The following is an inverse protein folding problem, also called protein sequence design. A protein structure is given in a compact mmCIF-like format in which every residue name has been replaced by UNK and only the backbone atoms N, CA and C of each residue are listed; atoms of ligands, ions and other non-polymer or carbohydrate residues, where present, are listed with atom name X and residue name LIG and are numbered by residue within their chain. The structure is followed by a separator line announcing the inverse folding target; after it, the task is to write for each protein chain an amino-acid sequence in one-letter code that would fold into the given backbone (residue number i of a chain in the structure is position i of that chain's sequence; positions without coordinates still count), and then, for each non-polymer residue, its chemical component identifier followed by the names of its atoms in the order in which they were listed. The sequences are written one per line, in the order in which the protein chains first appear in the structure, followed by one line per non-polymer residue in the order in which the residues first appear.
data_IF_806538154365
#
_entry.id   IF_806538154365
#
_cell.length_a   1.000
_cell.length_b   1.000
_cell.length_c   1.000
_cell.angle_alpha   90.00
_cell.angle_beta   90.00
_cell.angle_gamma   90.00
#
_symmetry.space_group_name_H-M   'P 1'
#
loop_
_entity.id
_entity.type
_entity.pdbx_description
1 polymer ?
#
# COMPACT_ATOMS: atom_id res chain seq x y z
N UNK A 1 14.29 2.56 -18.09
CA UNK A 1 13.92 0.77 -18.15
C UNK A 1 15.01 0.41 -16.76
N UNK A 2 14.34 -0.53 -16.30
CA UNK A 2 15.30 -1.51 -15.47
C UNK A 2 16.04 -2.26 -16.02
N UNK A 3 17.46 -1.74 -15.84
CA UNK A 3 18.73 -2.99 -15.97
C UNK A 3 18.38 -4.70 -15.90
N UNK A 4 19.01 -5.73 -16.56
CA UNK A 4 19.09 -6.70 -16.47
C UNK A 4 19.29 -7.10 -15.33
N UNK A 5 18.46 -8.23 -14.55
CA UNK A 5 18.69 -8.53 -12.63
C UNK A 5 17.71 -7.99 -12.20
N UNK A 6 16.97 -6.84 -12.66
CA UNK A 6 16.28 -6.28 -11.11
C UNK A 6 14.88 -6.30 -11.38
N UNK A 7 14.43 -6.99 -10.32
CA UNK A 7 12.65 -7.14 -10.42
C UNK A 7 12.11 -6.16 -10.58
N UNK A 8 10.60 -6.24 -11.37
CA UNK A 8 10.00 -5.30 -11.61
C UNK A 8 9.56 -4.32 -10.40
N UNK A 9 9.05 -3.18 -11.21
CA UNK A 9 8.25 -2.46 -9.76
C UNK A 9 7.28 -3.28 -9.25
N UNK A 10 6.34 -4.03 -10.21
CA UNK A 10 4.75 -4.86 -10.10
C UNK A 10 5.82 -6.26 -8.76
N UNK A 11 6.99 -6.82 -9.29
CA UNK A 11 7.57 -8.16 -8.62
C UNK A 11 7.96 -7.62 -7.27
N UNK A 12 8.35 -6.18 -6.85
CA UNK A 12 8.86 -5.77 -5.68
C UNK A 12 7.89 -5.55 -4.84
N UNK A 13 6.55 -4.62 -5.41
CA UNK A 13 5.37 -4.09 -4.89
C UNK A 13 4.21 -5.70 -4.25
N UNK A 14 4.76 -6.39 -5.52
CA UNK A 14 4.03 -7.54 -4.97
C UNK A 14 4.42 -8.69 -3.86
N UNK A 15 5.41 -8.93 -3.81
CA UNK A 15 6.65 -9.53 -2.66
C UNK A 15 6.30 -8.55 -1.34
N UNK A 16 6.52 -7.49 -1.26
CA UNK A 16 6.20 -6.55 -0.27
C UNK A 16 4.71 -6.68 0.40
N UNK A 17 3.57 -6.70 -0.87
CA UNK A 17 2.18 -7.06 -0.23
C UNK A 17 2.31 -8.31 0.46
N UNK A 18 2.78 -9.58 -0.40
CA UNK A 18 3.02 -10.50 0.31
C UNK A 18 3.11 -10.96 1.86
N UNK A 19 4.15 -10.76 2.16
CA UNK A 19 5.47 -10.40 3.08
C UNK A 19 4.35 -9.96 4.24
N UNK A 20 4.30 -8.41 3.95
CA UNK A 20 2.92 -8.07 4.85
C UNK A 20 1.85 -8.15 5.65
N UNK A 21 0.83 -9.25 4.42
CA UNK A 21 0.08 -10.50 4.81
C UNK A 21 0.92 -11.59 5.48
N UNK A 22 1.81 -11.90 6.03
CA UNK A 22 2.49 -13.08 6.29
C UNK A 22 1.67 -14.47 5.43
N UNK A 23 1.87 -14.02 3.85
CA UNK A 23 1.51 -15.37 3.19
C UNK A 23 2.90 -15.93 2.57
N UNK A 24 2.46 -17.16 1.76
CA UNK A 24 3.63 -17.96 2.01
C UNK A 24 3.27 -18.02 0.24
N UNK A 25 3.91 -17.98 -1.14
CA UNK A 25 3.56 -17.73 -2.29
C UNK A 25 2.58 -18.83 -2.58
N UNK A 26 2.50 -19.37 -2.53
CA UNK A 26 1.62 -20.93 -2.44
C UNK A 26 0.17 -20.30 -1.96
N UNK A 27 0.19 -20.22 -0.72
CA UNK A 27 -1.12 -19.90 -0.15
C UNK A 27 -1.26 -18.54 -0.77
N UNK A 28 -0.60 -17.33 -1.05
CA UNK A 28 -1.16 -16.37 -2.02
C UNK A 28 -1.86 -16.85 -3.30
N UNK A 29 -1.34 -17.96 -3.92
CA UNK A 29 -1.81 -18.35 -5.36
C UNK A 29 -3.26 -18.85 -5.28
N UNK A 30 -3.63 -19.48 -3.92
CA UNK A 30 -4.62 -20.65 -3.70
C UNK A 30 -5.43 -19.32 -3.33
N UNK A 31 -5.23 -18.29 -2.90
CA UNK A 31 -6.02 -17.17 -2.33
C UNK A 31 -6.48 -16.47 -3.64
N UNK A 32 -5.67 -16.41 -4.75
CA UNK A 32 -6.20 -15.71 -5.55
C UNK A 32 -6.85 -16.00 -7.00
N UNK A 33 -7.32 -17.49 -6.74
CA UNK A 33 -7.66 -18.34 -7.48
C UNK A 33 -6.79 -19.15 -8.53
N UNK A 34 -5.53 -18.87 -8.18
CA UNK A 34 -4.60 -19.74 -9.15
C UNK A 34 -4.85 -21.61 -8.77
N UNK A 35 -4.68 -21.68 -10.31
CA UNK A 35 -4.58 -23.56 -9.53
C UNK A 35 -3.87 -24.12 -8.91
N UNK A 36 -4.01 -25.23 -8.15
CA UNK A 36 -3.39 -25.51 -7.21
C UNK A 36 -1.63 -26.35 -7.34
N UNK A 37 -1.54 -26.59 -8.69
CA UNK A 37 -0.10 -27.18 -9.22
C UNK A 37 0.53 -26.23 -9.78
N UNK A 38 -0.03 -24.94 -9.92
CA UNK A 38 0.90 -23.94 -10.06
C UNK A 38 1.02 -22.90 -9.69
N UNK A 39 -0.12 -23.15 -8.26
CA UNK A 39 -0.09 -21.27 -7.41
C UNK A 39 1.04 -20.86 -7.33
N UNK A 40 2.23 -21.63 -6.38
CA UNK A 40 3.42 -21.20 -5.99
C UNK A 40 4.53 -20.60 -6.84
N UNK A 41 5.05 -21.57 -7.68
CA UNK A 41 5.71 -21.55 -8.86
C UNK A 41 4.95 -20.32 -9.88
N UNK A 42 4.07 -19.66 -9.75
CA UNK A 42 3.27 -18.79 -10.87
C UNK A 42 3.63 -17.78 -10.00
N UNK A 43 3.16 -17.34 -8.51
CA UNK A 43 3.62 -16.35 -7.81
C UNK A 43 5.46 -15.81 -7.74
N UNK A 44 5.94 -17.04 -7.71
CA UNK A 44 7.44 -16.91 -7.36
C UNK A 44 8.46 -16.50 -9.05
N UNK A 45 7.66 -16.81 -10.09
CA UNK A 45 8.07 -16.02 -11.51
C UNK A 45 7.26 -14.57 -11.21
N UNK A 46 6.48 -14.31 -10.86
CA UNK A 46 6.07 -12.64 -10.47
C UNK A 46 7.18 -12.02 -9.78
N UNK A 47 6.95 -12.75 -8.76
CA UNK A 47 7.89 -11.99 -7.77
C UNK A 47 9.06 -11.60 -8.24
N UNK A 48 9.58 -12.04 -9.02
CA UNK A 48 10.79 -12.38 -9.45
C UNK A 48 11.21 -11.52 -10.80
N UNK A 49 9.47 -11.23 -11.42
CA UNK A 49 9.83 -10.45 -12.47
C UNK A 49 9.84 -11.25 -14.05
N UNK A 50 9.91 -12.59 -14.05
CA UNK A 50 10.40 -13.23 -14.93
C UNK A 50 9.05 -13.27 -15.55
N UNK A 51 8.27 -13.40 -15.23
CA UNK A 51 6.66 -12.64 -15.49
C UNK A 51 5.95 -11.87 -14.96
N UNK A 52 5.19 -10.74 -15.65
CA UNK A 52 4.00 -10.08 -15.57
C UNK A 52 2.59 -10.89 -15.55
N UNK A 53 1.64 -10.39 -14.53
CA UNK A 53 0.21 -10.98 -14.60
C UNK A 53 -0.18 -9.95 -15.26
N UNK A 54 -1.40 -10.51 -16.18
CA UNK A 54 -1.94 -9.78 -16.79
C UNK A 54 -3.04 -8.94 -15.78
N UNK A 55 -4.03 -8.16 -16.13
CA UNK A 55 -4.04 -7.16 -15.60
C UNK A 55 -5.37 -7.65 -14.58
N UNK A 56 -6.04 -8.62 -15.14
CA UNK A 56 -7.69 -9.92 -14.34
C UNK A 56 -6.73 -10.35 -12.92
N UNK A 57 -5.27 -11.27 -13.41
CA UNK A 57 -4.93 -12.06 -12.64
C UNK A 57 -4.26 -11.37 -11.46
N UNK A 58 -3.48 -9.70 -12.25
CA UNK A 58 -3.40 -8.50 -10.83
C UNK A 58 -4.55 -8.34 -10.66
N UNK A 59 -5.59 -7.83 -10.55
CA UNK A 59 -6.70 -7.64 -9.58
C UNK A 59 -6.95 -8.96 -8.35
N UNK A 60 -7.24 -9.87 -8.98
CA UNK A 60 -7.54 -11.29 -8.43
C UNK A 60 -6.19 -11.50 -7.18
N UNK A 61 -5.10 -11.46 -7.52
CA UNK A 61 -3.62 -11.26 -6.28
C UNK A 61 -4.07 -10.23 -5.35
N UNK A 62 -4.41 -8.74 -5.74
CA UNK A 62 -4.55 -7.45 -5.08
C UNK A 62 -6.05 -8.06 -4.29
N UNK A 63 -7.42 -8.45 -4.56
CA UNK A 63 -8.24 -8.70 -3.93
C UNK A 63 -7.96 -9.82 -2.58
N UNK A 64 -6.95 -10.71 -3.11
CA UNK A 64 -6.58 -11.81 -2.22
C UNK A 64 -5.89 -11.32 -1.11
N UNK A 65 -4.98 -10.12 -1.27
CA UNK A 65 -4.27 -9.45 -0.37
C UNK A 65 -5.44 -8.32 0.33
N UNK A 66 -6.27 -8.27 -0.15
CA UNK A 66 -7.32 -6.73 0.80
C UNK A 66 -6.24 -5.47 0.25
N UNK A 67 -5.97 -5.40 -1.06
CA UNK A 67 -5.11 -4.15 -1.23
C UNK A 67 -5.66 -3.77 -2.66
N UNK A 68 -5.81 -2.23 -2.56
CA UNK A 68 -6.03 -1.44 -4.01
C UNK A 68 -4.86 -1.98 -4.98
N UNK A 69 -5.48 -2.25 -6.48
CA UNK A 69 -4.26 -2.93 -7.64
C UNK A 69 -3.46 -2.17 -8.01
N UNK A 70 -3.94 -0.51 -7.70
CA UNK A 70 -2.68 0.36 -8.23
C UNK A 70 -1.43 0.31 -7.47
N UNK A 71 -1.84 -0.46 -5.93
CA UNK A 71 -0.69 -0.64 -4.95
C UNK A 71 0.44 -1.17 -6.11
N UNK A 72 0.56 -2.45 -6.79
CA UNK A 72 1.48 -2.87 -7.64
C UNK A 72 2.17 -2.03 -8.25
N UNK A 73 1.77 -0.97 -8.86
CA UNK A 73 2.43 -0.01 -10.15
C UNK A 73 2.88 1.31 -9.67
N UNK A 74 3.28 1.51 -8.04
CA UNK A 74 2.94 3.13 -7.33
C UNK A 74 4.65 3.21 -6.90
N UNK A 75 5.06 3.37 -7.92
CA UNK A 75 6.54 4.01 -7.59
C UNK A 75 6.87 5.05 -6.49
N UNK A 76 6.30 5.57 -5.79
CA UNK A 76 5.97 6.62 -4.63
C UNK A 76 5.83 5.51 -3.51
N UNK A 77 6.40 5.60 -2.15
CA UNK A 77 6.90 4.55 -1.16
C UNK A 77 5.66 5.67 -0.16
N UNK A 78 5.32 6.69 -0.52
CA UNK A 78 4.35 7.16 0.55
C UNK A 78 2.94 6.90 0.38
N UNK A 79 2.84 7.55 -1.05
CA UNK A 79 1.39 6.95 -1.99
C UNK A 79 0.89 5.46 -1.65
N UNK A 80 2.26 4.63 -1.75
CA UNK A 80 2.02 3.29 -1.49
C UNK A 80 1.95 2.40 -0.39
N UNK A 81 2.38 3.56 1.30
CA UNK A 81 1.78 3.12 2.35
C UNK A 81 0.68 3.59 2.24
N UNK A 82 -0.18 4.62 1.63
CA UNK A 82 -1.37 5.23 1.87
C UNK A 82 -2.40 4.15 1.22
N UNK A 83 -2.30 3.33 0.17
CA UNK A 83 -2.96 2.45 -0.62
C UNK A 83 -2.61 1.36 0.53
N UNK A 84 -1.89 0.72 1.24
CA UNK A 84 -2.02 -0.42 2.03
C UNK A 84 -2.93 0.01 3.25
N UNK A 85 -3.01 1.05 3.38
CA UNK A 85 -4.12 1.49 4.72
C UNK A 85 -5.46 1.37 4.47
N UNK A 86 -5.57 2.03 3.12
CA UNK A 86 -6.58 2.44 2.62
C UNK A 86 -8.00 2.01 2.84
N UNK A 87 -7.68 0.80 2.77
CA UNK A 87 -8.77 -0.41 2.73
C UNK A 87 -9.37 -0.33 4.34
N UNK A 88 -8.52 -0.45 4.92
CA UNK A 88 -8.89 -0.03 6.85
C UNK A 88 -9.38 0.99 7.11
N UNK A 89 -8.91 2.07 6.55
CA UNK A 89 -9.52 3.81 6.94
C UNK A 89 -11.38 3.81 6.81
N UNK A 90 -12.03 4.45 8.34
CA UNK A 90 -13.00 4.88 8.27
C UNK A 90 -13.31 5.73 6.98
N UNK A 91 -14.68 5.90 6.79
CA UNK A 91 -15.35 6.65 5.87
C UNK A 91 -15.05 8.07 6.27
N UNK A 92 -15.09 8.20 7.84
CA UNK A 92 -14.96 9.57 8.34
C UNK A 92 -12.84 10.12 8.34
N UNK A 93 -12.45 9.10 7.93
CA UNK A 93 -10.63 9.07 7.83
C UNK A 93 -10.41 9.43 6.45
N UNK A 94 -11.17 8.54 5.68
CA UNK A 94 -11.20 9.46 3.84
C UNK A 94 -11.43 9.85 3.53
N UNK A 95 -12.58 10.99 4.45
CA UNK A 95 -12.98 11.86 3.90
C UNK A 95 -11.89 13.42 4.53
N UNK A 96 -11.09 13.57 5.53
CA UNK A 96 -10.07 13.87 6.20
C UNK A 96 -9.35 14.15 4.95
N UNK A 97 -8.83 12.89 4.55
CA UNK A 97 -7.90 13.12 3.63
C UNK A 97 -7.91 13.84 2.48
N UNK A 98 -9.69 13.63 2.29
CA UNK A 98 -9.75 14.17 0.58
C UNK A 98 -9.95 15.67 0.72
N UNK A 99 -10.43 16.20 2.25
CA UNK A 99 -10.56 17.49 2.70
C UNK A 99 -8.71 18.32 3.03
N UNK A 100 -8.43 17.54 3.70
CA UNK A 100 -6.68 18.12 3.51
C UNK A 100 -6.23 17.99 1.63
N UNK A 101 -6.29 17.25 0.65
CA UNK A 101 -5.86 17.25 -0.76
C UNK A 101 -6.64 18.16 -1.26
N UNK A 102 -8.01 18.30 -1.20
CA UNK A 102 -9.08 19.73 -1.64
C UNK A 102 -8.71 20.95 -0.76
N UNK A 103 -7.31 21.32 -0.14
CA UNK A 103 -6.87 22.01 0.74
C UNK A 103 -8.49 23.06 1.81
N UNK A 104 -9.46 21.80 1.09
CA UNK A 104 -10.32 22.48 2.58
C UNK A 104 -10.02 22.46 4.05
N UNK A 105 -9.11 22.31 4.50
CA UNK A 105 -8.67 22.29 5.82
C UNK A 105 -9.16 23.74 6.50
N UNK A 106 -9.80 23.35 7.81
CA UNK A 106 -9.94 24.57 8.69
C UNK A 106 -7.90 24.69 9.10
N UNK A 107 -7.84 25.81 9.08
CA UNK A 107 -6.33 25.98 9.68
C UNK A 107 -6.46 25.32 11.26
N UNK A 108 -5.09 24.13 11.24
CA UNK A 108 -4.60 23.73 12.11
C UNK A 108 -3.77 24.68 12.99
N UNK A 109 -4.42 25.41 13.85
CA UNK A 109 -4.34 26.61 14.26
C UNK A 109 -2.68 25.35 15.10
N UNK A 110 -1.59 26.76 15.42
CA UNK A 110 -0.75 25.75 16.24
C UNK A 110 -1.07 26.63 17.16
N UNK A 111 -0.76 25.17 18.22
CA UNK A 111 -0.89 25.63 19.89
C UNK A 111 -0.20 26.78 20.31
N UNK A 112 -1.20 28.17 20.84
CA UNK A 112 -0.45 29.34 21.34
C UNK A 112 0.86 29.12 22.07
N UNK A 113 1.59 29.81 22.26
CA UNK A 113 2.93 29.79 22.97
C UNK A 113 2.28 29.92 24.59
N UNK A 114 2.29 28.87 25.74
CA UNK A 114 2.25 29.44 27.33
C UNK A 114 2.75 31.12 27.44
N UNK A 115 2.05 31.53 28.25
CA UNK A 115 1.60 32.58 28.89
C UNK A 115 2.94 32.84 30.36
N UNK A 116 4.33 33.12 30.34
CA UNK A 116 4.74 33.29 31.49
C UNK A 116 4.43 33.90 32.63
N UNK A 117 3.40 33.65 33.55
CA UNK A 117 2.81 33.96 34.43
C UNK A 117 4.09 34.69 35.18
N UNK A 118 4.28 36.20 34.85
CA UNK A 118 4.83 37.15 35.52
C UNK A 118 4.66 37.39 37.08
N UNK A 119 4.98 36.71 37.94
CA UNK A 119 4.83 36.67 39.35
C UNK A 119 5.44 38.61 40.12
N UNK A 120 4.06 39.09 40.09
CA UNK A 120 4.79 40.53 40.85
C UNK A 120 4.96 40.07 42.74
N UNK A 121 5.92 40.69 43.00
CA UNK A 121 6.05 40.69 44.91
C UNK A 121 5.59 41.79 45.35
N UNK A 122 5.10 42.32 46.52
CA UNK A 122 4.39 43.36 46.84
C UNK A 122 6.16 44.26 47.28
#
# INVERSE_FOLDING_TARGET
MAGPGQPSLFARRLRQARERAALSQYELGLRAGLDASVAGPRINQYENGVHEPRQQTAQQIADALGIPPAFFYTGDDDLARLLLAWPGLSKEKRRKVADLVDGKSKAVTPAAPAKKRVRRKP
#
